data_IF_005197189234
#
_entry.id   IF_005197189234
#
_cell.length_a   1.000
_cell.length_b   1.000
_cell.length_c   1.000
_cell.angle_alpha   90.00
_cell.angle_beta   90.00
_cell.angle_gamma   90.00
#
_symmetry.space_group_name_H-M   'P 1'
#
loop_
_entity.id
_entity.type
_entity.pdbx_description
1 polymer ?
#
# COMPACT_ATOMS: atom_id res chain seq x y z
N UNK A 1 20.81 9.42 -7.29
CA UNK A 1 19.24 9.34 -6.73
C UNK A 1 19.07 7.77 -5.95
N UNK A 2 18.78 7.87 -5.03
CA UNK A 2 18.60 6.99 -3.90
C UNK A 2 17.04 6.58 -3.44
N UNK A 3 16.55 5.68 -3.81
CA UNK A 3 15.49 5.03 -3.44
C UNK A 3 14.96 4.40 -2.32
N UNK A 4 13.91 4.87 -1.49
CA UNK A 4 14.23 3.95 -0.50
C UNK A 4 12.44 3.61 -0.11
N UNK A 5 12.32 2.75 0.40
CA UNK A 5 10.73 1.95 0.33
C UNK A 5 10.68 2.16 2.06
N UNK A 6 9.19 2.75 2.02
CA UNK A 6 8.61 2.76 3.47
C UNK A 6 7.63 2.26 3.57
N UNK A 7 7.54 0.79 4.46
CA UNK A 7 6.16 -0.25 4.44
C UNK A 7 7.27 -1.04 5.34
N UNK A 8 6.03 -1.59 5.95
CA UNK A 8 6.26 -2.40 7.29
C UNK A 8 6.02 -4.04 6.48
N UNK A 9 5.49 -4.01 5.55
CA UNK A 9 4.82 -5.41 4.81
C UNK A 9 5.52 -5.74 3.87
N UNK A 10 6.19 -6.98 3.77
CA UNK A 10 7.42 -7.58 2.93
C UNK A 10 6.48 -8.19 1.76
N UNK A 11 5.18 -8.55 1.62
CA UNK A 11 4.78 -8.65 0.55
C UNK A 11 5.27 -7.39 -0.68
N UNK A 12 4.32 -6.05 -0.36
CA UNK A 12 5.07 -5.14 -0.70
C UNK A 12 6.17 -4.69 -1.24
N UNK A 13 7.06 -5.02 -0.44
CA UNK A 13 8.54 -4.93 -0.85
C UNK A 13 8.68 -6.25 -1.87
N UNK A 14 8.64 -7.09 -1.39
CA UNK A 14 9.10 -7.75 -3.14
C UNK A 14 8.41 -7.65 -4.05
N UNK A 15 7.07 -7.03 -4.55
CA UNK A 15 6.37 -6.69 -5.72
C UNK A 15 6.77 -5.78 -5.73
N UNK A 16 7.24 -4.75 -5.26
CA UNK A 16 7.46 -3.18 -5.72
C UNK A 16 9.17 -3.24 -6.27
N UNK A 17 9.97 -4.44 -5.48
CA UNK A 17 11.64 -4.78 -5.36
C UNK A 17 11.59 -5.35 -6.88
N UNK A 18 10.78 -6.14 -7.42
CA UNK A 18 10.67 -7.11 -8.81
C UNK A 18 10.19 -6.07 -9.87
N UNK A 19 9.63 -5.20 -9.68
CA UNK A 19 9.13 -3.94 -10.40
C UNK A 19 10.56 -2.84 -10.78
N UNK A 20 10.64 -2.51 -9.89
CA UNK A 20 11.86 -1.45 -9.70
C UNK A 20 13.03 -2.13 -10.57
N UNK A 21 13.14 -3.41 -10.14
CA UNK A 21 14.83 -3.87 -10.83
C UNK A 21 15.07 -3.93 -12.23
N UNK A 22 13.86 -4.51 -13.11
CA UNK A 22 14.09 -3.79 -14.56
C UNK A 22 14.21 -2.50 -15.18
N UNK A 23 14.25 -1.54 -14.47
CA UNK A 23 14.54 0.13 -14.33
C UNK A 23 15.58 0.39 -13.77
N UNK A 24 16.82 -0.35 -13.07
CA UNK A 24 17.83 -0.41 -13.05
C UNK A 24 18.11 0.40 -11.43
N UNK A 25 16.86 0.87 -10.85
CA UNK A 25 16.30 1.18 -9.52
C UNK A 25 17.03 0.35 -8.43
N UNK A 26 17.91 0.55 -7.55
CA UNK A 26 18.16 -0.30 -6.26
C UNK A 26 17.40 0.46 -5.06
N UNK A 27 16.28 -0.63 -4.55
CA UNK A 27 15.40 -0.23 -3.80
C UNK A 27 16.10 0.06 -2.27
N UNK A 28 16.37 0.45 -1.63
CA UNK A 28 16.79 0.63 0.02
C UNK A 28 15.76 0.64 0.76
N UNK A 29 15.90 -0.51 1.73
CA UNK A 29 14.27 -0.59 3.04
C UNK A 29 15.25 0.34 4.12
N UNK A 30 13.84 1.24 4.49
CA UNK A 30 14.39 1.99 6.07
C UNK A 30 14.38 0.85 7.03
N UNK A 31 14.37 1.40 8.54
CA UNK A 31 13.83 0.49 9.55
C UNK A 31 12.37 1.08 9.51
N UNK A 32 11.55 0.10 10.39
CA UNK A 32 10.01 0.25 10.08
C UNK A 32 9.38 1.09 11.07
N UNK A 33 8.60 2.30 10.80
CA UNK A 33 8.08 2.86 11.64
C UNK A 33 6.22 2.96 11.73
N UNK A 34 5.57 3.10 12.51
CA UNK A 34 3.78 2.63 12.52
C UNK A 34 3.56 4.08 12.64
N UNK A 35 3.63 4.78 11.25
CA UNK A 35 2.52 5.82 11.13
C UNK A 35 1.22 5.84 11.53
N UNK A 36 0.23 6.74 12.72
CA UNK A 36 -0.69 7.00 13.05
C UNK A 36 -1.91 6.66 11.05
N UNK A 37 -2.71 5.86 10.68
CA UNK A 37 -3.36 5.97 9.67
C UNK A 37 -4.64 6.89 9.83
N UNK A 38 -4.66 7.96 9.99
CA UNK A 38 -5.74 8.64 10.41
C UNK A 38 -6.49 9.27 9.37
N UNK A 39 -6.47 8.89 7.91
CA UNK A 39 -7.15 9.15 7.02
C UNK A 39 -8.61 8.31 6.38
N UNK A 40 -9.64 9.12 6.50
CA UNK A 40 -10.58 8.41 5.98
C UNK A 40 -10.48 7.78 4.53
N UNK A 41 -9.36 8.18 3.80
CA UNK A 41 -9.38 7.13 2.65
C UNK A 41 -7.47 6.60 2.61
N UNK A 42 -7.88 5.63 1.71
CA UNK A 42 -6.53 4.64 1.23
C UNK A 42 -5.44 5.75 0.52
N UNK A 43 -5.68 6.62 -0.36
CA UNK A 43 -4.99 7.92 -1.01
C UNK A 43 -4.31 8.68 0.32
N UNK A 44 -5.39 8.70 1.33
CA UNK A 44 -5.02 10.12 2.79
C UNK A 44 -3.84 9.43 3.32
N UNK A 45 -3.77 7.97 3.61
CA UNK A 45 -3.31 7.06 4.05
C UNK A 45 -1.94 6.70 3.67
N UNK A 46 -2.19 7.13 2.05
CA UNK A 46 -0.80 6.65 1.75
C UNK A 46 0.19 7.88 1.53
N UNK A 47 -0.37 9.29 1.51
CA UNK A 47 0.28 10.34 2.00
C UNK A 47 0.95 10.52 3.40
N UNK A 48 0.03 10.21 4.55
CA UNK A 48 0.39 10.16 5.87
C UNK A 48 1.82 9.15 5.89
N UNK A 49 1.46 8.10 5.33
CA UNK A 49 2.94 6.98 5.55
C UNK A 49 3.88 7.71 4.85
N UNK A 50 3.63 8.13 3.13
CA UNK A 50 4.65 8.51 2.73
C UNK A 50 5.34 9.82 3.48
N UNK A 51 4.63 10.90 3.77
CA UNK A 51 5.56 11.88 4.69
C UNK A 51 5.79 11.59 5.71
N UNK A 52 5.12 10.81 6.46
CA UNK A 52 5.89 10.34 7.82
C UNK A 52 7.85 9.23 7.30
N UNK A 53 7.40 7.96 6.69
CA UNK A 53 8.75 7.81 6.47
C UNK A 53 9.66 8.80 5.78
N UNK A 54 9.25 9.59 4.99
CA UNK A 54 9.89 11.02 4.11
C UNK A 54 10.90 11.29 5.13
N UNK A 55 10.12 12.41 6.08
CA UNK A 55 10.87 12.84 7.36
C UNK A 55 12.05 12.01 8.07
N UNK A 56 11.43 10.58 8.88
CA UNK A 56 12.07 9.69 9.64
C UNK A 56 13.54 9.51 8.65
N UNK A 57 13.13 8.98 7.22
CA UNK A 57 14.67 8.63 6.80
C UNK A 57 15.23 10.19 6.91
N UNK A 58 15.06 11.43 6.84
CA UNK A 58 15.65 12.52 6.28
C UNK A 58 16.32 12.81 7.75
N UNK A 59 15.81 12.73 8.80
CA UNK A 59 16.10 13.13 10.06
C UNK A 59 17.45 11.76 10.36
N UNK A 60 17.47 10.26 9.87
CA UNK A 60 18.51 9.63 9.88
C UNK A 60 19.34 9.71 9.00
N UNK A 61 19.27 10.30 7.74
CA UNK A 61 20.37 10.73 6.92
C UNK A 61 21.53 12.03 8.08
N UNK A 62 20.47 12.66 8.10
CA UNK A 62 20.92 14.06 8.70
C UNK A 62 21.59 13.60 9.78
N UNK A 63 21.17 13.07 10.73
CA UNK A 63 21.61 12.65 11.87
C UNK A 63 23.56 11.54 11.57
N UNK A 64 23.49 10.75 10.62
CA UNK A 64 24.54 9.80 10.10
C UNK A 64 25.34 11.17 9.59
N UNK A 65 24.76 12.08 8.25
CA UNK A 65 25.96 13.08 8.05
C UNK A 65 26.44 14.00 8.73
N UNK A 66 26.17 14.22 9.42
CA UNK A 66 26.05 15.36 11.15
C UNK A 66 27.50 14.55 11.88
N UNK A 67 27.82 13.72 11.99
CA UNK A 67 28.71 12.91 12.38
C UNK A 67 29.89 12.33 11.55
N UNK A 68 29.78 11.83 10.08
CA UNK A 68 30.24 11.96 9.12
C UNK A 68 30.63 13.07 8.90
N UNK A 69 30.36 14.39 8.98
CA UNK A 69 31.30 15.77 8.40
C UNK A 69 31.39 16.09 9.50
N UNK A 70 31.23 15.90 10.59
CA UNK A 70 31.33 16.74 11.88
C UNK A 70 31.12 18.15 11.47
N UNK A 71 29.93 18.37 11.29
CA UNK A 71 28.83 19.25 10.94
C UNK A 71 27.70 20.00 11.90
N UNK A 72 27.32 20.83 11.88
CA UNK A 72 25.58 20.74 12.27
C UNK A 72 24.86 20.36 11.50
N UNK A 73 23.34 20.01 12.51
CA UNK A 73 22.56 19.61 12.00
C UNK A 73 21.76 20.19 10.38
N UNK A 74 21.39 21.22 10.50
CA UNK A 74 21.42 22.46 9.22
C UNK A 74 21.98 22.18 8.49
N UNK A 75 23.24 22.05 8.42
CA UNK A 75 24.35 21.95 7.68
C UNK A 75 24.26 20.57 6.86
N UNK A 76 23.76 19.91 7.67
CA UNK A 76 23.66 17.88 7.29
C UNK A 76 22.36 18.40 6.09
N UNK A 77 21.28 18.50 6.92
CA UNK A 77 20.22 19.13 6.17
C UNK A 77 20.39 19.48 4.47
N UNK A 78 20.84 20.88 4.97
CA UNK A 78 21.31 21.13 3.60
C UNK A 78 21.89 20.21 2.48
N UNK A 79 23.15 19.78 3.09
CA UNK A 79 24.17 18.53 2.27
C UNK A 79 22.88 17.37 1.63
N UNK A 80 22.31 16.93 2.58
CA UNK A 80 21.07 15.93 1.98
C UNK A 80 20.25 16.49 0.99
N UNK A 81 19.79 17.71 1.16
CA UNK A 81 18.86 17.93 -0.08
C UNK A 81 19.67 18.30 -1.16
N UNK A 82 20.90 18.06 -1.46
CA UNK A 82 21.91 18.15 -3.10
C UNK A 82 22.04 16.84 -3.01
N UNK A 83 21.95 15.66 -2.11
CA UNK A 83 22.35 13.83 -2.14
C UNK A 83 20.72 14.05 -2.43
N UNK A 84 19.63 13.61 -3.50
CA UNK A 84 18.72 13.54 -3.23
C UNK A 84 18.35 12.04 -2.73
N UNK A 85 17.25 11.62 -1.59
CA UNK A 85 17.08 10.56 -1.61
C UNK A 85 15.02 10.74 -1.75
N UNK A 86 14.38 9.49 -2.14
CA UNK A 86 13.07 9.50 -2.28
C UNK A 86 12.48 8.75 -1.49
N UNK A 87 11.40 8.69 -1.02
CA UNK A 87 10.87 8.24 -0.03
C UNK A 87 9.82 7.38 -0.89
N UNK A 88 9.42 5.94 -1.56
CA UNK A 88 7.82 5.49 -1.86
C UNK A 88 7.92 4.98 -0.84
N UNK A 89 6.05 4.82 -0.78
CA UNK A 89 5.37 4.66 0.20
C UNK A 89 3.67 3.67 -0.73
N UNK A 90 3.29 2.74 -0.62
CA UNK A 90 2.01 2.69 -0.89
C UNK A 90 1.20 1.84 -0.16
N UNK A 91 -0.15 2.50 0.17
CA UNK A 91 -1.44 2.01 0.72
C UNK A 91 -2.02 1.50 -0.53
N UNK A 92 -3.10 -0.07 -0.02
CA UNK A 92 -4.08 -0.55 -0.78
C UNK A 92 -4.78 -1.23 0.11
N UNK A 93 -6.52 -1.05 -0.37
CA UNK A 93 -7.40 -1.71 0.18
C UNK A 93 -8.58 -2.51 -0.47
N UNK A 94 -9.65 -3.20 -0.40
CA UNK A 94 -10.58 -3.67 -0.71
C UNK A 94 -11.57 -2.80 -0.51
N UNK A 95 -12.25 -2.00 -1.68
CA UNK A 95 -13.93 -1.19 -1.63
C UNK A 95 -14.80 -2.00 -2.12
N UNK A 96 -15.81 -2.14 -1.20
CA UNK A 96 -17.05 -2.65 -0.94
C UNK A 96 -18.22 -1.36 -1.07
N UNK A 97 -18.69 -1.43 -2.18
CA UNK A 97 -20.18 -0.69 -2.39
C UNK A 97 -20.94 -0.80 -1.45
N UNK A 98 -21.18 -2.26 -1.72
CA UNK A 98 -22.94 -2.22 -0.58
C UNK A 98 -22.79 -2.29 0.97
N UNK A 99 -21.15 -2.44 1.26
CA UNK A 99 -21.03 -2.07 2.70
C UNK A 99 -20.47 -0.14 2.91
N UNK A 100 -20.79 0.08 2.29
CA UNK A 100 -20.44 1.91 2.12
C UNK A 100 -18.69 1.93 1.87
N UNK A 101 -18.56 1.01 1.23
CA UNK A 101 -16.85 1.35 0.79
C UNK A 101 -16.30 0.38 1.70
N UNK A 102 -16.58 0.13 2.88
CA UNK A 102 -15.42 -0.87 4.03
C UNK A 102 -15.19 -1.91 2.96
N UNK A 103 -14.63 -3.07 3.39
CA UNK A 103 -13.26 -2.20 4.41
C UNK A 103 -12.53 -0.81 4.19
N UNK A 104 -12.42 -0.70 2.85
CA UNK A 104 -11.52 0.73 2.70
C UNK A 104 -9.97 0.78 3.00
N UNK A 105 -9.81 1.58 4.11
CA UNK A 105 -8.40 2.18 4.72
C UNK A 105 -7.86 1.05 5.42
N UNK A 106 -9.21 0.23 6.03
CA UNK A 106 -9.40 -0.59 6.99
C UNK A 106 -8.91 -2.23 6.95
N UNK A 107 -8.61 -2.42 5.79
CA UNK A 107 -8.45 -3.39 5.19
C UNK A 107 -7.25 -4.53 5.79
N UNK A 108 -6.04 -4.08 6.09
CA UNK A 108 -5.35 -4.55 7.03
C UNK A 108 -5.85 -4.92 8.37
N UNK A 109 -6.67 -4.64 8.68
CA UNK A 109 -6.98 -5.08 10.34
C UNK A 109 -8.78 -4.96 10.52
N UNK A 110 -9.38 -4.82 9.28
CA UNK A 110 -10.95 -5.27 9.08
C UNK A 110 -11.52 -5.41 10.48
N UNK A 111 -10.93 -7.12 10.88
CA UNK A 111 -11.42 -7.20 12.00
C UNK A 111 -11.66 -7.41 12.98
N UNK A 112 -10.41 -6.76 13.20
CA UNK A 112 -9.61 -6.06 14.68
C UNK A 112 -10.06 -4.59 14.75
N UNK A 113 -11.11 -4.05 13.71
CA UNK A 113 -11.92 -2.91 13.68
C UNK A 113 -12.64 -2.47 14.73
N UNK A 114 -12.62 -1.31 15.31
CA UNK A 114 -13.41 -0.68 16.50
C UNK A 114 -14.68 0.27 15.87
N UNK A 115 -15.89 -0.73 15.82
CA UNK A 115 -16.70 0.56 15.67
C UNK A 115 -17.39 1.38 16.74
N UNK A 116 -17.85 2.87 16.07
CA UNK A 116 -18.65 3.52 16.67
C UNK A 116 -19.64 4.19 15.93
N UNK A 117 -20.88 4.37 16.31
CA UNK A 117 -21.88 4.70 15.59
C UNK A 117 -21.95 4.53 14.61
N UNK A 118 -21.43 2.59 14.66
CA UNK A 118 -21.59 2.89 12.53
C UNK A 118 -20.60 3.00 11.78
N UNK A 119 -19.30 3.77 12.23
CA UNK A 119 -18.26 4.02 11.52
C UNK A 119 -17.18 3.30 12.23
N UNK A 120 -16.49 2.90 11.41
CA UNK A 120 -15.20 2.47 11.95
C UNK A 120 -13.81 3.62 12.19
N UNK A 121 -13.52 3.27 13.49
CA UNK A 121 -12.74 4.29 14.32
C UNK A 121 -11.55 4.06 14.88
N UNK A 122 -11.53 2.40 14.87
CA UNK A 122 -10.07 2.54 15.55
C UNK A 122 -9.32 0.84 14.92
N UNK A 123 -8.95 0.23 15.85
CA UNK A 123 -8.42 -0.85 15.61
C UNK A 123 -7.88 -1.77 17.49
N UNK A 124 -8.34 -2.69 17.49
CA UNK A 124 -7.18 -3.50 19.01
C UNK A 124 -6.26 -4.20 17.96
N UNK A 125 -5.21 -4.42 18.02
CA UNK A 125 -4.13 -5.83 17.24
C UNK A 125 -4.77 -7.14 18.54
N UNK A 126 -5.23 -7.83 17.63
CA UNK A 126 -5.55 -9.12 18.36
C UNK A 126 -4.42 -10.01 18.86
N UNK A 127 -3.14 -9.74 18.11
CA UNK A 127 -1.72 -10.30 18.61
C UNK A 127 -1.88 -11.82 17.57
N UNK A 128 -2.92 -11.58 16.40
CA UNK A 128 -2.73 -13.16 15.86
C UNK A 128 -1.84 -13.00 14.56
N UNK A 129 -1.37 -14.35 14.02
CA UNK A 129 -0.55 -14.27 12.65
C UNK A 129 -1.15 -13.69 11.36
N UNK A 130 -0.52 -13.04 10.85
CA UNK A 130 -1.09 -12.27 9.69
C UNK A 130 -2.31 -13.70 9.13
N UNK A 131 -1.94 -15.02 8.80
CA UNK A 131 -2.85 -15.49 7.79
C UNK A 131 -4.03 -15.76 8.50
N UNK A 132 -4.19 -16.09 9.58
CA UNK A 132 -5.22 -15.96 10.83
C UNK A 132 -6.48 -14.11 10.36
N UNK A 133 -5.68 -13.36 10.76
CA UNK A 133 -5.88 -11.98 10.77
C UNK A 133 -6.66 -11.63 9.26
N UNK A 134 -6.38 -12.18 8.17
CA UNK A 134 -6.80 -12.33 6.52
C UNK A 134 -7.82 -13.25 6.76
N UNK A 135 -7.67 -14.06 6.99
CA UNK A 135 -8.86 -15.17 7.01
C UNK A 135 -10.13 -14.54 7.54
N UNK A 136 -9.78 -14.06 9.27
CA UNK A 136 -10.08 -13.28 9.56
C UNK A 136 -11.32 -11.99 8.84
N UNK A 137 -10.42 -11.17 8.63
CA UNK A 137 -11.15 -10.43 7.54
C UNK A 137 -12.08 -10.70 6.74
N UNK A 138 -11.75 -11.68 5.97
CA UNK A 138 -11.93 -12.19 4.66
C UNK A 138 -13.71 -13.40 5.19
N UNK A 139 -13.93 -13.58 6.52
CA UNK A 139 -14.76 -14.13 6.67
C UNK A 139 -15.99 -13.00 7.30
N UNK A 140 -15.37 -12.00 7.93
CA UNK A 140 -16.23 -10.46 8.00
C UNK A 140 -16.87 -10.08 6.55
N UNK A 141 -16.03 -9.98 5.81
CA UNK A 141 -16.68 -9.37 4.71
C UNK A 141 -17.77 -10.23 3.97
N UNK A 142 -17.24 -11.63 4.04
CA UNK A 142 -18.42 -12.79 3.75
C UNK A 142 -19.65 -12.83 4.03
N UNK A 143 -19.38 -12.05 5.55
CA UNK A 143 -20.84 -12.38 6.64
C UNK A 143 -21.61 -11.40 6.14
N UNK A 144 -20.83 -9.91 6.46
CA UNK A 144 -21.45 -8.68 6.07
C UNK A 144 -22.25 -8.75 4.39
N UNK A 145 -21.87 -9.61 3.64
CA UNK A 145 -22.30 -9.68 2.22
C UNK A 145 -23.38 -11.04 2.20
N UNK A 146 -23.74 -11.83 3.50
CA UNK A 146 -25.09 -12.77 3.27
C UNK A 146 -26.17 -11.92 2.70
N UNK A 147 -26.67 -12.28 1.78
CA UNK A 147 -28.17 -12.40 1.21
C UNK A 147 -28.32 -11.13 0.17
N UNK A 148 -26.66 -10.23 -0.19
CA UNK A 148 -26.34 -9.94 -1.41
C UNK A 148 -26.18 -10.54 -2.38
N UNK A 149 -26.95 -10.22 -3.61
CA UNK A 149 -27.10 -10.93 -4.60
C UNK A 149 -26.50 -9.63 -5.63
N UNK A 150 -26.01 -10.56 -6.64
CA UNK A 150 -25.64 -10.36 -8.10
C UNK A 150 -26.94 -8.90 -8.45
N UNK A 151 -26.57 -7.75 -9.56
CA UNK A 151 -25.02 -7.48 -9.45
C UNK A 151 -24.52 -6.19 -7.93
N UNK A 152 -25.01 -6.10 -7.05
CA UNK A 152 -24.63 -5.97 -6.14
C UNK A 152 -23.60 -5.82 -5.12
N UNK A 153 -22.84 -7.28 -5.08
CA UNK A 153 -21.82 -7.51 -4.86
C UNK A 153 -20.34 -7.17 -5.51
N UNK A 154 -20.41 -6.08 -6.26
CA UNK A 154 -19.19 -5.43 -7.11
C UNK A 154 -18.44 -4.56 -5.75
N UNK A 155 -17.17 -4.95 -6.06
CA UNK A 155 -15.81 -4.55 -5.15
C UNK A 155 -14.79 -4.07 -6.25
N UNK A 156 -14.01 -3.23 -5.48
CA UNK A 156 -12.80 -2.68 -6.09
C UNK A 156 -11.09 -3.58 -5.46
N UNK A 157 -10.04 -3.65 -5.82
CA UNK A 157 -8.90 -3.64 -5.12
C UNK A 157 -8.36 -2.00 -5.68
N UNK A 158 -8.54 -0.86 -4.45
CA UNK A 158 -7.30 0.40 -4.87
C UNK A 158 -6.37 0.51 -4.19
N UNK A 159 -5.62 0.48 -4.91
CA UNK A 159 -4.17 1.45 -4.50
C UNK A 159 -3.71 3.07 -4.58
N UNK A 160 -3.03 3.07 -3.67
CA UNK A 160 -2.11 4.60 -3.98
C UNK A 160 -0.42 4.47 -3.78
N UNK A 161 0.26 4.84 -4.76
CA UNK A 161 1.42 5.19 -4.24
C UNK A 161 2.07 6.65 -4.16
N UNK A 162 2.18 6.76 -3.45
CA UNK A 162 3.47 8.20 -3.03
C UNK A 162 4.66 7.99 -3.20
N UNK A 163 5.61 9.19 -3.50
CA UNK A 163 6.71 9.33 -3.52
C UNK A 163 6.83 10.95 -2.93
N UNK A 164 8.02 10.85 -1.87
CA UNK A 164 7.98 11.63 -0.60
C UNK A 164 9.65 12.25 -0.84
N UNK A 165 10.05 13.77 -0.80
CA UNK A 165 11.23 14.15 -0.58
C UNK A 165 11.46 13.76 1.12
N UNK A 166 12.49 13.94 1.34
CA UNK A 166 13.63 13.50 3.07
C UNK A 166 12.81 14.82 3.47
N UNK A 167 12.43 16.07 3.60
CA UNK A 167 10.88 16.83 4.25
C UNK A 167 9.60 16.05 4.23
N UNK A 168 9.58 15.05 3.74
CA UNK A 168 8.22 14.80 3.52
C UNK A 168 7.09 15.52 2.91
N UNK A 169 7.67 16.40 1.74
CA UNK A 169 7.01 16.76 1.18
C UNK A 169 6.25 15.40 -0.27
N UNK A 170 5.16 16.39 -0.84
CA UNK A 170 4.91 14.65 -1.57
C UNK A 170 5.30 15.29 -2.83
N UNK A 171 6.56 14.12 -3.83
CA UNK A 171 6.78 14.79 -5.22
C UNK A 171 5.88 14.03 -6.45
N UNK A 172 5.29 12.81 -6.25
CA UNK A 172 4.64 11.73 -6.81
C UNK A 172 3.31 11.47 -6.18
N UNK A 173 2.04 11.01 -6.93
CA UNK A 173 0.96 10.18 -6.36
C UNK A 173 0.37 9.60 -7.46
N UNK A 174 -0.18 8.65 -7.67
CA UNK A 174 -0.64 7.76 -8.62
C UNK A 174 -1.60 6.89 -7.99
N UNK A 175 -2.85 6.47 -8.36
CA UNK A 175 -3.84 5.52 -7.71
C UNK A 175 -3.79 5.15 -8.95
N UNK A 176 -4.44 3.66 -8.89
CA UNK A 176 -5.16 2.25 -9.62
C UNK A 176 -5.85 2.06 -8.79
N UNK A 177 -7.20 1.04 -10.03
CA UNK A 177 -8.58 0.74 -9.41
C UNK A 177 -8.83 -0.90 -9.94
N UNK A 178 -8.60 -2.10 -9.34
CA UNK A 178 -8.88 -3.38 -10.12
C UNK A 178 -10.34 -3.71 -10.03
N UNK A 179 -11.07 -3.29 -10.51
CA UNK A 179 -12.92 -3.84 -10.20
C UNK A 179 -12.96 -5.22 -10.42
N UNK A 180 -14.44 -5.59 -9.57
CA UNK A 180 -14.89 -6.75 -9.73
C UNK A 180 -15.84 -7.32 -8.64
N UNK A 181 -15.88 -8.59 -8.54
CA UNK A 181 -16.85 -8.80 -6.89
C UNK A 181 -16.26 -9.53 -6.00
N UNK A 182 -17.09 -9.78 -4.92
CA UNK A 182 -17.17 -10.45 -3.43
C UNK A 182 -17.58 -11.99 -3.92
N UNK A 183 -17.03 -12.86 -4.35
CA UNK A 183 -17.61 -14.35 -3.62
C UNK A 183 -18.40 -14.51 -2.76
N UNK A 184 -19.21 -15.16 -2.86
CA UNK A 184 -19.56 -15.85 -1.54
C UNK A 184 -19.00 -17.16 -0.84
N UNK A 185 -17.83 -17.40 -1.12
CA UNK A 185 -17.28 -18.24 -0.21
C UNK A 185 -15.38 -18.16 -0.43
N UNK A 186 -14.68 -18.63 0.39
CA UNK A 186 -13.47 -18.63 0.22
C UNK A 186 -12.73 -19.63 -1.22
N UNK A 187 -12.35 -19.26 -2.12
CA UNK A 187 -12.09 -20.33 -3.16
C UNK A 187 -10.54 -20.13 -3.70
N UNK A 188 -9.49 -20.83 -3.27
CA UNK A 188 -7.82 -20.63 -3.68
C UNK A 188 -7.04 -20.88 -2.23
N UNK A 189 -6.46 -21.40 -2.90
CA UNK A 189 -5.24 -21.13 -1.55
C UNK A 189 -4.01 -20.55 -1.43
N UNK A 190 -3.67 -19.51 -2.73
CA UNK A 190 -2.47 -18.59 -3.19
C UNK A 190 -3.05 -17.51 -2.97
N UNK A 191 -1.69 -16.58 -2.59
CA UNK A 191 -1.97 -15.35 -2.50
C UNK A 191 -2.31 -14.70 -0.73
N UNK A 192 -2.24 -13.53 -0.53
CA UNK A 192 -2.74 -13.04 0.33
C UNK A 192 -4.02 -12.23 0.90
N UNK A 193 -4.20 -11.77 2.36
CA UNK A 193 -5.39 -10.42 1.98
C UNK A 193 -7.10 -11.46 1.46
N UNK A 194 -7.67 -10.65 1.27
CA UNK A 194 -8.72 -10.50 -0.03
C UNK A 194 -8.94 -11.34 -1.42
N UNK A 195 -7.59 -12.29 -1.37
CA UNK A 195 -7.70 -12.74 -2.97
C UNK A 195 -8.22 -14.08 -2.62
N UNK A 196 -8.59 -14.57 -2.01
CA UNK A 196 -9.46 -16.05 -1.87
C UNK A 196 -11.37 -15.45 -1.96
N UNK A 197 -11.67 -13.77 -1.62
CA UNK A 197 -13.13 -13.68 -1.56
C UNK A 197 -13.40 -12.51 -3.11
N UNK A 198 -12.04 -12.51 -3.91
CA UNK A 198 -12.37 -11.28 -4.77
C UNK A 198 -12.32 -12.11 -6.57
N UNK A 199 -12.77 -11.74 -7.32
CA UNK A 199 -12.97 -12.36 -8.62
C UNK A 199 -13.06 -10.54 -9.55
N UNK A 200 -11.11 -10.85 -9.87
CA UNK A 200 -11.86 -9.10 -10.74
C UNK A 200 -12.87 -9.89 -12.03
N UNK A 201 -13.05 -8.50 -13.13
CA UNK A 201 -13.18 -8.30 -14.43
C UNK A 201 -12.29 -9.55 -15.06
N UNK A 202 -11.62 -9.51 -15.12
CA UNK A 202 -10.23 -10.34 -15.76
C UNK A 202 -9.82 -11.72 -15.19
N UNK A 203 -10.28 -12.25 -14.22
CA UNK A 203 -10.14 -13.23 -13.36
C UNK A 203 -11.24 -14.64 -13.86
N UNK A 204 -12.53 -14.19 -14.57
CA UNK A 204 -13.07 -15.38 -15.90
C UNK A 204 -14.07 -15.56 -15.11
N UNK A 205 -14.53 -15.27 -13.48
CA UNK A 205 -15.20 -16.04 -12.33
C UNK A 205 -13.96 -16.36 -11.51
N UNK A 206 -13.22 -16.51 -11.77
CA UNK A 206 -12.06 -17.14 -10.66
C UNK A 206 -11.41 -16.42 -9.50
N UNK A 207 -11.45 -16.39 -8.38
CA UNK A 207 -10.73 -16.15 -7.26
C UNK A 207 -9.64 -15.46 -7.63
N UNK A 208 -9.05 -14.36 -7.10
CA UNK A 208 -7.16 -14.30 -7.30
C UNK A 208 -6.71 -15.59 -6.32
N UNK A 209 -6.92 -16.08 -5.60
CA UNK A 209 -6.09 -17.15 -4.58
C UNK A 209 -6.19 -18.31 -5.67
N UNK A 210 -6.93 -18.57 -7.02
CA UNK A 210 -6.94 -19.56 -7.54
C UNK A 210 -6.07 -18.95 -9.22
N UNK A 211 -5.56 -17.97 -9.31
CA UNK A 211 -4.78 -17.28 -10.21
C UNK A 211 -3.46 -17.86 -9.90
N UNK A 212 -2.35 -18.71 -10.42
CA UNK A 212 -1.17 -18.96 -10.65
C UNK A 212 -0.88 -17.54 -10.22
N UNK A 213 0.94 -17.89 -9.38
CA UNK A 213 1.44 -16.64 -9.31
C UNK A 213 2.20 -15.80 -10.24
N UNK A 214 2.21 -16.34 -11.36
CA UNK A 214 3.06 -15.44 -12.99
C UNK A 214 1.72 -14.74 -13.48
N UNK A 215 0.87 -15.29 -13.22
CA UNK A 215 -0.40 -14.05 -13.74
C UNK A 215 -0.85 -12.70 -12.44
N UNK A 216 -0.72 -13.13 -11.31
CA UNK A 216 -0.70 -11.51 -10.23
C UNK A 216 0.11 -10.75 -10.47
N UNK A 217 1.46 -11.04 -11.52
CA UNK A 217 2.54 -10.04 -11.50
C UNK A 217 1.86 -8.62 -12.39
N UNK A 218 0.77 -8.86 -13.01
CA UNK A 218 0.37 -7.92 -13.53
C UNK A 218 -1.18 -7.53 -13.80
N UNK A 219 -1.63 -7.51 -12.11
CA UNK A 219 -3.24 -6.57 -11.56
C UNK A 219 -2.43 -5.14 -12.48
N UNK A 220 -3.99 -4.99 -13.89
CA UNK A 220 -3.60 -3.61 -14.24
C UNK A 220 -3.61 -2.39 -13.74
N UNK A 221 -4.44 -2.62 -12.43
CA UNK A 221 -4.31 -1.38 -11.45
C UNK A 221 -2.83 -0.85 -10.82
N UNK A 222 -2.26 -2.04 -10.82
CA UNK A 222 -0.73 -1.67 -10.31
C UNK A 222 0.16 -1.22 -11.48
N UNK A 223 -0.12 -2.08 -12.43
CA UNK A 223 0.67 -2.05 -13.74
C UNK A 223 0.45 -0.32 -13.95
N UNK A 224 -0.38 0.07 -13.81
CA UNK A 224 -1.44 1.80 -14.59
C UNK A 224 -0.46 2.84 -13.32
N UNK A 225 -0.36 2.41 -11.82
CA UNK A 225 0.45 2.80 -10.65
C UNK A 225 1.87 3.25 -11.36
N UNK A 226 2.46 1.99 -11.43
CA UNK A 226 3.75 1.63 -12.66
C UNK A 226 4.16 2.60 -13.57
N UNK A 227 3.55 2.08 -14.49
CA UNK A 227 3.22 3.30 -15.73
C UNK A 227 3.75 4.69 -15.41
N UNK A 228 2.83 5.64 -14.25
CA UNK A 228 2.78 6.53 -14.20
C UNK A 228 3.86 7.01 -13.67
N UNK A 229 4.07 5.93 -12.52
CA UNK A 229 5.43 6.17 -11.80
C UNK A 229 6.99 6.56 -12.46
N UNK A 230 7.05 5.59 -13.86
CA UNK A 230 8.18 5.06 -14.57
C UNK A 230 8.19 6.43 -15.62
N UNK A 231 7.19 6.96 -15.77
CA UNK A 231 6.76 8.70 -16.63
C UNK A 231 7.29 9.18 -15.99
N UNK A 232 6.60 9.12 -14.86
CA UNK A 232 7.16 10.79 -14.29
C UNK A 232 8.73 10.49 -13.37
N UNK A 233 9.24 9.25 -13.22
CA UNK A 233 10.83 9.45 -12.86
C UNK A 233 11.58 9.57 -14.67
N UNK A 234 11.17 8.87 -15.66
CA UNK A 234 11.73 9.53 -16.59
C UNK A 234 12.19 11.08 -16.62
N UNK A 235 11.42 11.92 -16.23
CA UNK A 235 10.65 13.30 -17.02
C UNK A 235 12.13 13.71 -15.62
N UNK A 236 11.96 13.22 -14.25
CA UNK A 236 12.68 13.88 -13.55
C UNK A 236 14.83 13.64 -13.49
N UNK A 237 14.62 12.19 -14.17
CA UNK A 237 16.10 11.87 -14.33
C UNK A 237 16.66 12.65 -15.50
N UNK A 238 16.02 13.05 -16.82
CA UNK A 238 16.68 14.09 -17.72
C UNK A 238 16.55 15.19 -17.44
N UNK A 239 16.49 16.10 -16.00
CA UNK A 239 16.60 17.51 -15.24
C UNK A 239 18.32 17.10 -15.03
#
# INVERSE_FOLDING_TARGET
>A
MRFVFGTTNQYKVRELAAILRPLGIALDITDPIDPEETGDTIQENARIKAQAYGRYVGDTFAQRLMVERRCSLADARRFLCLDQAWVISEDSGLVVPALDGLPGPWSARFDDGVFEGGRLVGHHPSGRGRDEIDLANNRRVIELMQGIQQPHRTAAFEICLVVADTDGNVLFESTGRASGWILPDLIGNDGFGYDPIFASDTSFGKSWAELDSMRKNLISHRRKVLQDFTAWLAVQIKR
#
